data_IF_707239821064
#
_entry.id   IF_707239821064
#
_cell.length_a   1.000
_cell.length_b   1.000
_cell.length_c   1.000
_cell.angle_alpha   90.00
_cell.angle_beta   90.00
_cell.angle_gamma   90.00
#
_symmetry.space_group_name_H-M   'P 1'
#
loop_
_entity.id
_entity.type
_entity.pdbx_description
1 polymer ?
#
# COMPACT_ATOMS: atom_id res chain seq x y z
N UNK A 1 6.31 -11.39 19.40
CA UNK A 1 5.87 -10.23 19.06
C UNK A 1 7.33 -8.99 19.26
N UNK A 2 7.18 -8.96 17.95
CA UNK A 2 8.53 -7.74 17.27
C UNK A 2 7.55 -6.07 17.02
N UNK A 3 8.09 -4.69 16.93
CA UNK A 3 7.43 -3.81 16.65
C UNK A 3 8.82 -3.09 16.09
N UNK A 4 8.16 -1.71 14.72
CA UNK A 4 8.68 -0.98 14.26
C UNK A 4 8.38 0.87 14.89
N UNK A 5 9.07 1.08 15.20
CA UNK A 5 8.93 2.71 16.03
C UNK A 5 10.09 3.76 15.62
N UNK A 6 9.40 4.74 15.08
CA UNK A 6 10.25 5.78 14.79
C UNK A 6 11.10 6.21 16.51
N UNK A 7 12.35 6.91 16.02
CA UNK A 7 12.82 6.58 18.12
C UNK A 7 11.92 8.08 18.60
N UNK A 8 11.09 8.73 18.39
CA UNK A 8 10.48 9.86 19.21
C UNK A 8 9.03 8.32 20.25
N UNK A 9 8.99 7.39 19.77
CA UNK A 9 8.07 6.50 19.89
C UNK A 9 8.56 5.48 21.02
N UNK A 10 10.07 5.65 21.12
CA UNK A 10 10.58 4.13 21.63
C UNK A 10 10.03 3.79 23.12
N UNK A 11 9.87 4.94 23.73
CA UNK A 11 9.70 4.59 25.51
C UNK A 11 8.30 4.70 25.51
N UNK A 12 6.95 4.84 24.74
CA UNK A 12 6.05 4.44 24.82
C UNK A 12 5.83 3.11 24.23
N UNK A 13 6.16 2.47 23.23
CA UNK A 13 6.05 1.18 22.68
C UNK A 13 7.21 0.26 23.87
N UNK A 14 8.31 0.58 24.45
CA UNK A 14 8.58 -0.32 25.46
C UNK A 14 7.87 -0.16 26.55
N UNK A 15 7.36 0.67 27.33
CA UNK A 15 6.02 0.56 28.10
C UNK A 15 5.08 -0.41 27.66
N UNK A 16 4.00 0.13 26.22
CA UNK A 16 3.29 -1.24 26.06
C UNK A 16 3.49 -2.41 26.43
N UNK A 17 4.86 -2.85 25.38
CA UNK A 17 5.17 -4.34 25.85
C UNK A 17 5.66 -4.84 27.05
N UNK A 18 6.16 -4.25 27.93
CA UNK A 18 5.88 -4.32 29.13
C UNK A 18 5.21 -4.38 30.15
N UNK A 19 3.72 -3.60 29.75
CA UNK A 19 3.13 -3.42 30.59
C UNK A 19 2.14 -4.49 29.78
N UNK A 20 1.48 -4.49 28.89
CA UNK A 20 0.62 -5.43 28.28
C UNK A 20 1.16 -6.69 27.69
N UNK A 21 2.21 -6.99 27.79
CA UNK A 21 2.89 -8.91 28.05
C UNK A 21 3.35 -9.26 29.32
N UNK A 22 4.01 -10.40 29.53
CA UNK A 22 5.09 -11.08 30.23
C UNK A 22 5.96 -11.01 30.06
N UNK A 23 6.77 -9.91 29.42
CA UNK A 23 8.00 -9.85 29.23
C UNK A 23 8.84 -9.15 30.19
N UNK A 24 9.59 -9.56 31.06
CA UNK A 24 10.58 -8.85 31.78
C UNK A 24 11.58 -8.04 30.98
N UNK A 25 11.65 -7.86 29.48
CA UNK A 25 12.90 -7.07 28.90
C UNK A 25 12.28 -7.04 27.64
N UNK A 26 12.76 -6.23 26.95
CA UNK A 26 12.78 -5.47 26.09
C UNK A 26 14.54 -5.64 25.31
N UNK A 27 14.87 -5.94 23.70
CA UNK A 27 15.72 -6.03 23.47
C UNK A 27 15.63 -5.04 21.76
N UNK A 28 16.71 -4.06 21.54
CA UNK A 28 16.49 -3.01 20.62
C UNK A 28 17.01 -3.02 19.81
N UNK A 29 17.42 -2.72 18.45
CA UNK A 29 18.37 -2.75 17.45
C UNK A 29 17.93 -1.46 16.45
N UNK A 30 18.76 -0.35 16.29
CA UNK A 30 18.46 0.47 15.59
C UNK A 30 19.10 0.18 14.13
N UNK A 31 17.75 0.46 13.29
CA UNK A 31 18.00 0.50 11.62
C UNK A 31 17.33 1.52 10.96
N UNK A 32 18.12 1.64 9.79
CA UNK A 32 18.09 2.25 8.57
C UNK A 32 16.94 1.95 7.79
N UNK A 33 15.53 2.81 7.09
CA UNK A 33 14.45 2.51 6.11
C UNK A 33 15.14 3.02 5.10
N UNK A 34 14.88 2.67 3.55
CA UNK A 34 14.96 2.88 2.67
C UNK A 34 14.11 2.88 2.08
N UNK A 35 13.22 4.35 2.15
CA UNK A 35 12.16 4.18 1.19
C UNK A 35 11.99 4.55 -0.26
N UNK A 36 10.75 4.31 -1.11
CA UNK A 36 10.70 4.84 -1.92
C UNK A 36 9.70 6.40 -1.84
N UNK A 37 10.00 7.40 -2.78
CA UNK A 37 9.18 7.95 -3.21
C UNK A 37 7.45 7.77 -3.10
N UNK A 38 6.54 7.69 -2.90
CA UNK A 38 5.28 7.40 -3.28
C UNK A 38 4.04 8.77 -3.78
N UNK A 39 3.44 7.94 -4.80
CA UNK A 39 2.43 9.23 -5.40
C UNK A 39 0.98 8.15 -5.44
N UNK A 40 -0.11 8.80 -5.52
CA UNK A 40 -1.49 8.38 -5.81
C UNK A 40 -1.81 8.15 -7.10
N UNK A 41 -1.99 7.70 -7.65
CA UNK A 41 -3.46 7.47 -8.86
C UNK A 41 -4.84 6.50 -8.70
N UNK A 42 -5.84 7.37 -9.35
CA UNK A 42 -7.05 6.00 -9.58
C UNK A 42 -6.58 5.65 -11.08
N UNK A 43 -7.49 4.72 -10.88
CA UNK A 43 -7.60 3.55 -12.25
C UNK A 43 -9.10 3.48 -12.32
N UNK A 44 -9.93 3.42 -13.22
CA UNK A 44 -11.64 3.05 -12.94
C UNK A 44 -11.74 1.95 -13.68
N UNK A 45 -12.23 0.79 -13.04
CA UNK A 45 -12.55 -0.31 -13.88
C UNK A 45 -13.66 -0.84 -13.83
N UNK A 46 -14.15 -1.01 -14.88
CA UNK A 46 -15.60 -1.87 -15.48
C UNK A 46 -15.78 -2.82 -14.95
N UNK A 47 -16.67 -3.47 -13.88
CA UNK A 47 -17.08 -4.31 -12.92
C UNK A 47 -18.49 -4.36 -13.38
N UNK A 48 -19.25 -5.94 -12.83
CA UNK A 48 -20.50 -5.87 -12.79
C UNK A 48 -21.11 -5.07 -11.40
N UNK A 49 -22.23 -4.12 -11.90
CA UNK A 49 -22.66 -3.27 -10.96
C UNK A 49 -22.40 -1.79 -11.23
N UNK A 50 -21.52 -1.38 -12.12
CA UNK A 50 -21.27 -0.39 -12.45
C UNK A 50 -19.28 0.52 -12.54
N UNK A 51 -19.11 1.09 -13.05
CA UNK A 51 -17.48 1.54 -12.94
C UNK A 51 -17.27 1.55 -11.61
N UNK A 52 -16.23 1.43 -11.44
CA UNK A 52 -15.67 1.42 -9.65
C UNK A 52 -14.06 1.87 -9.75
N UNK A 53 -14.31 2.70 -8.85
CA UNK A 53 -12.93 3.67 -8.83
C UNK A 53 -11.73 3.09 -8.04
N UNK A 54 -10.37 2.62 -8.26
CA UNK A 54 -9.71 2.02 -7.61
C UNK A 54 -8.38 2.89 -7.38
N UNK A 55 -7.72 3.37 -6.27
CA UNK A 55 -6.90 4.02 -5.64
C UNK A 55 -5.90 3.01 -5.95
N UNK A 56 -4.54 3.68 -6.31
CA UNK A 56 -3.26 2.44 -6.84
C UNK A 56 -1.96 3.49 -5.89
N UNK A 57 -1.33 2.32 -5.19
CA UNK A 57 -0.14 3.34 -5.09
C UNK A 57 0.87 3.42 -5.45
N UNK A 58 1.52 3.60 -6.06
CA UNK A 58 2.82 3.81 -7.22
C UNK A 58 3.98 4.50 -6.32
N UNK A 59 4.97 3.46 -6.36
CA UNK A 59 6.58 3.62 -5.86
C UNK A 59 7.34 3.93 -6.85
N UNK A 60 8.23 5.26 -7.01
CA UNK A 60 8.83 5.84 -7.61
C UNK A 60 10.12 6.20 -7.17
N UNK A 61 11.32 6.21 -7.57
CA UNK A 61 12.42 6.32 -7.27
C UNK A 61 13.28 7.71 -8.81
N UNK A 62 13.47 8.95 -8.47
CA UNK A 62 13.97 9.83 -9.37
C UNK A 62 12.78 9.91 -10.49
N UNK A 63 11.44 10.08 -9.99
CA UNK A 63 10.40 10.12 -10.85
C UNK A 63 10.47 8.85 -11.81
N UNK A 64 10.40 7.77 -11.70
CA UNK A 64 10.86 6.69 -12.52
C UNK A 64 10.18 5.87 -11.88
N UNK A 65 8.76 4.53 -11.80
CA UNK A 65 8.06 3.81 -11.70
C UNK A 65 8.77 2.65 -11.37
N UNK A 66 8.83 2.29 -9.76
CA UNK A 66 9.53 1.05 -9.11
C UNK A 66 8.10 -0.03 -9.29
N UNK A 67 7.03 0.52 -8.80
CA UNK A 67 5.76 -0.55 -8.59
C UNK A 67 4.51 0.15 -8.68
N UNK A 68 3.56 -0.02 -9.15
CA UNK A 68 2.13 0.30 -9.31
C UNK A 68 1.16 -0.81 -8.45
N UNK A 69 0.29 -0.53 -7.58
CA UNK A 69 -0.45 -1.82 -7.19
C UNK A 69 -1.63 -1.39 -6.79
N UNK A 70 -2.92 -1.38 -6.99
CA UNK A 70 -4.41 -1.16 -6.30
C UNK A 70 -4.01 -1.34 -4.91
N UNK A 71 -4.61 -0.29 -3.99
CA UNK A 71 -4.96 -0.60 -2.59
C UNK A 71 -5.89 -1.77 -2.37
N UNK A 72 -5.21 -2.76 -1.20
CA UNK A 72 -6.04 -3.15 -0.50
C UNK A 72 -7.67 -3.29 -0.29
N UNK A 73 -7.79 -1.87 0.48
CA UNK A 73 -9.31 -1.45 1.20
C UNK A 73 -9.88 -1.12 -0.94
N UNK A 74 -9.20 -0.48 -1.53
CA UNK A 74 -9.69 -0.22 -2.70
C UNK A 74 -10.47 -1.56 -3.53
N UNK A 75 -9.49 -2.62 -3.72
CA UNK A 75 -10.13 -4.06 -4.16
C UNK A 75 -10.76 -4.78 -2.98
N UNK A 76 -10.75 -4.80 -1.80
CA UNK A 76 -11.97 -5.52 -1.27
C UNK A 76 -13.56 -4.84 -0.93
N UNK A 77 -13.85 -3.29 -1.38
CA UNK A 77 -15.01 -2.58 -1.52
C UNK A 77 -15.35 -2.51 -3.10
N UNK A 78 -14.40 -2.77 -4.34
CA UNK A 78 -14.70 -3.54 -5.42
C UNK A 78 -15.19 -4.86 -5.34
N UNK A 79 -14.94 -5.55 -5.10
CA UNK A 79 -14.87 -7.27 -4.54
C UNK A 79 -16.68 -7.13 -4.50
N UNK A 80 -16.87 -6.62 -3.45
CA UNK A 80 -17.76 -6.49 -2.46
C UNK A 80 -19.23 -5.91 -3.13
N UNK A 81 -18.76 -4.51 -3.92
CA UNK A 81 -19.88 -3.90 -4.65
C UNK A 81 -19.95 -4.79 -6.03
N UNK A 82 -19.12 -5.68 -6.68
CA UNK A 82 -19.13 -6.55 -8.24
C UNK A 82 -19.88 -8.02 -8.11
N UNK A 83 -19.67 -8.36 -6.83
CA UNK A 83 -20.01 -9.42 -6.59
C UNK A 83 -19.20 -10.75 -6.95
N UNK A 84 -17.65 -10.45 -7.41
CA UNK A 84 -16.03 -10.68 -7.66
C UNK A 84 -15.65 -11.09 -6.75
N UNK A 85 -14.48 -12.22 -6.99
CA UNK A 85 -13.36 -12.35 -5.68
C UNK A 85 -12.25 -11.42 -5.65
N UNK A 86 -11.79 -11.11 -4.49
CA UNK A 86 -10.89 -9.61 -4.63
C UNK A 86 -9.42 -10.19 -5.46
N UNK A 87 -9.30 -11.46 -5.68
CA UNK A 87 -8.39 -12.02 -6.80
C UNK A 87 -8.77 -11.50 -8.32
N UNK A 88 -9.94 -11.79 -8.61
CA UNK A 88 -10.35 -11.50 -9.94
C UNK A 88 -10.47 -9.94 -10.08
N UNK A 89 -11.21 -9.31 -9.38
CA UNK A 89 -10.56 -7.90 -9.41
C UNK A 89 -9.05 -7.25 -8.80
N UNK A 90 -8.12 -7.90 -8.44
CA UNK A 90 -6.56 -7.48 -8.53
C UNK A 90 -6.43 -7.92 -9.76
N UNK A 91 -6.77 -9.01 -10.68
CA UNK A 91 -5.97 -9.18 -12.09
C UNK A 91 -6.64 -8.72 -12.93
N UNK A 92 -7.68 -8.21 -12.95
CA UNK A 92 -7.89 -6.70 -13.84
C UNK A 92 -7.63 -5.09 -13.73
N UNK A 93 -7.63 -5.23 -11.87
CA UNK A 93 -6.79 -3.76 -11.47
C UNK A 93 -5.58 -3.88 -12.03
N UNK A 94 -4.57 -4.91 -11.92
CA UNK A 94 -3.14 -5.18 -12.61
C UNK A 94 -3.13 -4.67 -14.24
N UNK A 95 -3.96 -5.60 -14.52
CA UNK A 95 -3.97 -4.88 -16.23
C UNK A 95 -4.37 -3.47 -16.56
N UNK A 96 -5.51 -2.82 -16.09
CA UNK A 96 -6.17 -1.34 -15.89
C UNK A 96 -4.81 -0.65 -15.76
N UNK A 97 -3.71 -1.03 -14.55
CA UNK A 97 -2.80 -0.06 -14.39
C UNK A 97 -1.69 -0.32 -15.12
N UNK A 98 -1.33 -1.41 -16.01
CA UNK A 98 -0.83 -1.54 -17.31
C UNK A 98 -1.20 -0.91 -18.50
N UNK A 99 -2.54 -0.98 -18.94
CA UNK A 99 -3.10 -0.11 -19.60
C UNK A 99 -2.82 1.29 -19.53
N UNK A 100 -2.75 1.78 -18.40
CA UNK A 100 -2.81 3.54 -17.72
C UNK A 100 -0.89 3.61 -18.21
N UNK A 101 -0.40 3.05 -18.70
CA UNK A 101 1.26 2.79 -18.60
C UNK A 101 2.25 3.18 -17.38
N UNK A 102 1.48 2.48 -16.02
CA UNK A 102 1.95 2.65 -14.60
C UNK A 102 2.85 1.61 -14.47
N UNK A 103 3.88 1.27 -15.19
CA UNK A 103 4.78 0.04 -14.88
C UNK A 103 5.89 0.38 -14.84
N UNK A 104 6.66 -0.64 -14.50
CA UNK A 104 8.42 -0.23 -14.09
C UNK A 104 9.35 0.68 -15.50
N UNK A 105 9.70 1.63 -14.68
CA UNK A 105 10.63 2.38 -15.61
C UNK A 105 10.19 3.97 -16.49
N UNK A 106 8.60 3.19 -16.36
CA UNK A 106 7.76 4.83 -17.10
C UNK A 106 8.21 6.10 -15.87
N UNK A 107 7.51 6.65 -16.37
CA UNK A 107 7.47 8.18 -15.73
C UNK A 107 6.12 7.97 -14.81
N UNK A 108 6.60 8.62 -13.12
CA UNK A 108 5.24 8.93 -12.39
C UNK A 108 4.38 9.69 -13.02
N UNK A 109 3.12 9.52 -12.28
CA UNK A 109 2.09 10.37 -12.55
C UNK A 109 2.48 11.86 -11.50
N UNK A 110 2.04 12.68 -11.50
CA UNK A 110 1.70 13.62 -10.69
C UNK A 110 0.70 13.14 -9.61
N UNK A 111 0.46 13.49 -8.42
CA UNK A 111 0.13 13.01 -7.12
C UNK A 111 -1.40 13.65 -7.28
N UNK A 112 -2.52 12.57 -8.02
CA UNK A 112 -3.85 12.88 -7.87
C UNK A 112 -4.91 12.49 -6.78
N UNK A 113 -4.58 13.48 -6.11
CA UNK A 113 -5.13 13.27 -4.54
C UNK A 113 -6.36 14.22 -4.95
#
# INVERSE_FOLDING_TARGET
>A
LSALTDAGHRDAVVEVLLTRTTTLGVREMAVTRTVLNRTWATVSLDLPGGAQALSVKIGHRDGRIVHAQAEWSSLAQAAAASGLTERDVEQRAAAAIVAAGWVAGARAPADQS
#
